data_IF_772664080068
#
_entry.id   IF_772664080068
#
_cell.length_a   1.000
_cell.length_b   1.000
_cell.length_c   1.000
_cell.angle_alpha   90.00
_cell.angle_beta   90.00
_cell.angle_gamma   90.00
#
_symmetry.space_group_name_H-M   'P 1'
#
loop_
_entity.id
_entity.type
_entity.pdbx_description
1 polymer ?
#
# COMPACT_ATOMS: atom_id res chain seq x y z
N UNK A 1 -10.15 -8.88 41.32
CA UNK A 1 -9.32 -8.62 39.54
C UNK A 1 -8.05 -7.83 40.24
N UNK A 2 -7.59 -8.55 41.00
CA UNK A 2 -6.39 -7.44 41.03
C UNK A 2 -5.43 -7.45 39.48
N UNK A 3 -5.13 -5.80 39.08
CA UNK A 3 -4.64 -5.48 38.15
C UNK A 3 -3.32 -5.48 38.50
N UNK A 4 -2.75 -6.28 36.98
CA UNK A 4 -1.33 -6.53 36.68
C UNK A 4 -0.45 -5.23 36.49
N UNK A 5 0.51 -5.19 37.91
CA UNK A 5 1.43 -3.98 37.77
C UNK A 5 2.29 -3.97 36.21
N UNK A 6 2.34 -4.92 36.02
CA UNK A 6 3.27 -5.01 34.38
C UNK A 6 2.70 -4.25 33.33
N UNK A 7 0.90 -4.37 33.64
CA UNK A 7 -0.12 -3.55 32.52
C UNK A 7 0.04 -2.58 32.98
N UNK A 8 -0.02 -1.91 34.07
CA UNK A 8 0.45 -0.56 34.50
C UNK A 8 1.65 0.61 33.82
N UNK A 9 2.84 -0.49 34.18
CA UNK A 9 3.67 0.11 33.95
C UNK A 9 3.47 0.08 31.66
N UNK A 10 3.45 -0.78 31.33
CA UNK A 10 3.21 -0.51 29.91
C UNK A 10 1.84 0.71 29.52
N UNK A 11 0.69 1.08 30.09
CA UNK A 11 -0.21 1.62 29.76
C UNK A 11 0.58 3.11 29.94
N UNK A 12 1.46 3.52 31.24
CA UNK A 12 2.34 4.65 30.87
C UNK A 12 3.28 4.89 29.91
N UNK A 13 3.57 4.01 29.66
CA UNK A 13 5.02 4.24 28.11
C UNK A 13 4.11 4.52 26.99
N UNK A 14 2.74 3.78 26.63
CA UNK A 14 1.60 4.19 25.68
C UNK A 14 1.58 5.87 25.91
N UNK A 15 0.84 6.29 27.23
CA UNK A 15 0.61 7.75 27.26
C UNK A 15 2.14 8.52 27.36
N UNK A 16 3.06 8.38 27.61
CA UNK A 16 4.53 9.21 27.68
C UNK A 16 4.49 8.99 26.27
N UNK A 17 5.03 7.86 25.09
CA UNK A 17 5.00 7.95 23.64
C UNK A 17 3.91 8.69 22.82
N UNK A 18 2.68 8.76 23.57
CA UNK A 18 1.67 9.72 22.89
C UNK A 18 2.20 11.16 23.44
N UNK A 19 2.59 11.48 24.01
CA UNK A 19 3.02 12.97 24.22
C UNK A 19 4.56 13.65 23.50
N UNK A 20 5.67 12.29 23.57
CA UNK A 20 6.74 12.30 22.92
C UNK A 20 7.07 12.16 21.05
N UNK A 21 6.32 10.91 20.78
CA UNK A 21 6.20 10.46 19.45
C UNK A 21 5.25 10.39 18.80
N UNK A 22 4.10 10.85 19.65
CA UNK A 22 2.73 11.33 18.96
C UNK A 22 1.85 9.90 18.84
N UNK A 23 0.67 9.87 18.48
CA UNK A 23 -0.54 8.92 18.51
C UNK A 23 -0.40 7.80 17.88
N UNK A 24 0.76 7.16 16.82
CA UNK A 24 0.89 6.67 16.30
C UNK A 24 1.71 5.27 17.09
N UNK A 25 3.11 5.82 17.77
CA UNK A 25 3.79 5.31 18.30
C UNK A 25 3.18 4.96 19.97
N UNK A 26 2.14 6.02 20.09
CA UNK A 26 1.69 5.64 21.67
C UNK A 26 0.28 4.24 21.23
N UNK A 27 -0.14 3.97 19.54
CA UNK A 27 -1.10 3.13 19.18
C UNK A 27 -0.11 1.46 19.20
N UNK A 28 1.36 1.65 18.91
CA UNK A 28 1.71 0.65 18.56
C UNK A 28 2.21 -0.08 20.18
N UNK A 29 2.71 1.15 20.87
CA UNK A 29 3.23 0.73 22.35
C UNK A 29 1.86 -0.40 23.23
N UNK A 30 0.57 0.47 22.36
CA UNK A 30 -0.70 -0.44 23.29
C UNK A 30 -0.85 -1.75 23.02
N UNK A 31 -0.27 -1.91 21.39
CA UNK A 31 -0.97 -3.29 20.94
C UNK A 31 0.65 -4.49 21.36
N UNK A 32 1.91 -3.68 21.73
CA UNK A 32 2.66 -4.21 22.33
C UNK A 32 1.85 -4.89 23.34
N UNK A 33 1.67 -4.24 24.56
CA UNK A 33 1.08 -4.39 26.34
C UNK A 33 -0.53 -5.37 25.36
N UNK A 34 -0.88 -5.20 25.04
CA UNK A 34 -1.85 -6.23 24.76
C UNK A 34 -1.85 -7.61 24.32
N UNK A 35 -0.73 -7.24 23.88
CA UNK A 35 0.13 -8.74 23.16
C UNK A 35 0.89 -9.68 24.15
N UNK A 36 1.22 -8.90 25.59
CA UNK A 36 1.84 -9.60 26.24
C UNK A 36 3.25 -9.20 25.97
N UNK A 37 4.19 -8.36 25.63
CA UNK A 37 5.12 -7.99 25.41
C UNK A 37 5.98 -7.45 25.89
N UNK A 38 7.25 -8.02 26.38
CA UNK A 38 7.69 -7.19 27.02
C UNK A 38 9.08 -6.43 26.66
N UNK A 39 9.79 -4.90 26.95
CA UNK A 39 10.47 -4.09 26.20
C UNK A 39 11.73 -5.18 25.70
N UNK A 40 12.45 -5.30 24.59
CA UNK A 40 13.97 -5.75 24.36
C UNK A 40 14.67 -4.13 25.07
N UNK A 41 15.36 -4.75 25.92
CA UNK A 41 16.46 -3.71 26.53
C UNK A 41 17.14 -3.10 25.07
N UNK A 42 17.35 -2.24 24.47
CA UNK A 42 17.84 -1.83 23.36
C UNK A 42 18.72 -0.55 24.46
N UNK A 43 19.93 -0.82 25.51
CA UNK A 43 20.49 0.12 26.15
C UNK A 43 21.54 0.63 25.10
N UNK A 44 21.65 2.35 24.78
CA UNK A 44 22.20 2.80 23.62
C UNK A 44 24.03 2.68 23.97
N UNK A 45 24.81 2.08 23.06
CA UNK A 45 26.03 2.07 23.31
C UNK A 45 27.06 3.26 24.31
N UNK A 46 27.46 3.73 24.42
CA UNK A 46 28.25 4.90 24.72
C UNK A 46 29.73 4.59 24.30
N UNK A 47 30.35 5.72 23.59
CA UNK A 47 31.54 6.04 22.93
C UNK A 47 32.36 5.80 23.72
N UNK A 48 33.44 5.08 22.99
CA UNK A 48 34.90 4.47 23.82
C UNK A 48 36.46 5.08 22.95
N UNK A 49 36.79 6.11 23.13
CA UNK A 49 37.93 6.61 23.64
C UNK A 49 39.39 5.42 24.12
N UNK A 50 40.21 5.45 23.86
CA UNK A 50 41.34 4.88 23.88
C UNK A 50 41.82 5.12 25.45
N UNK A 51 42.54 3.43 25.91
CA UNK A 51 43.66 3.24 26.20
C UNK A 51 44.06 1.72 26.84
N UNK A 52 45.05 1.71 26.65
CA UNK A 52 45.78 0.20 27.46
C UNK A 52 45.47 -0.64 28.59
N UNK A 53 46.02 -2.24 27.94
CA UNK A 53 46.63 -2.97 28.87
C UNK A 53 45.79 -3.53 30.47
N UNK A 54 46.09 -4.76 30.04
CA UNK A 54 47.14 -6.25 30.51
C UNK A 54 46.48 -7.63 31.04
N UNK A 55 46.67 -8.79 30.51
CA UNK A 55 46.85 -9.94 31.00
C UNK A 55 46.01 -10.51 32.20
N UNK A 56 45.58 -11.96 32.62
CA UNK A 56 46.36 -13.34 31.92
C UNK A 56 45.25 -14.39 32.88
N UNK A 57 45.41 -15.77 31.92
CA UNK A 57 45.38 -16.71 31.96
C UNK A 57 43.66 -16.68 33.14
N UNK A 58 43.56 -18.43 32.98
CA UNK A 58 43.69 -19.63 32.20
C UNK A 58 43.09 -20.67 33.27
N UNK A 59 42.76 -21.96 32.30
CA UNK A 59 42.01 -23.40 32.92
C UNK A 59 40.79 -23.42 33.52
N UNK A 60 39.95 -24.71 32.32
CA UNK A 60 39.25 -25.57 32.83
C UNK A 60 39.16 -26.62 33.86
N UNK A 61 38.61 -27.62 33.87
CA UNK A 61 37.52 -28.24 33.73
C UNK A 61 36.54 -29.09 34.17
N UNK A 62 35.59 -29.63 34.09
CA UNK A 62 34.89 -30.82 34.04
C UNK A 62 34.00 -31.38 35.12
N UNK A 63 33.11 -31.73 35.28
CA UNK A 63 32.24 -33.04 34.79
C UNK A 63 30.82 -32.89 35.12
N UNK A 64 30.43 -33.90 34.60
CA UNK A 64 28.71 -34.55 34.48
C UNK A 64 27.90 -35.12 35.84
N UNK A 65 27.29 -35.73 36.12
CA UNK A 65 26.41 -35.93 35.37
C UNK A 65 24.56 -36.32 36.10
N UNK A 66 23.87 -36.79 35.22
CA UNK A 66 22.41 -37.62 35.20
C UNK A 66 22.13 -37.76 36.62
N UNK A 67 20.27 -37.86 36.31
CA UNK A 67 19.43 -38.26 37.52
C UNK A 67 17.87 -38.66 36.66
N UNK A 68 17.13 -39.39 36.10
CA UNK A 68 15.75 -39.90 36.44
C UNK A 68 15.04 -40.53 37.05
N UNK A 69 13.91 -40.40 37.39
CA UNK A 69 12.98 -40.82 37.82
C UNK A 69 11.25 -40.36 37.29
N UNK A 70 10.31 -41.26 37.56
CA UNK A 70 9.39 -41.27 36.66
C UNK A 70 8.20 -41.93 37.49
N UNK A 71 6.94 -40.49 37.31
CA UNK A 71 5.21 -41.12 37.70
C UNK A 71 4.56 -40.91 38.63
N UNK A 72 3.41 -41.03 38.85
CA UNK A 72 2.27 -41.26 37.88
C UNK A 72 0.98 -40.18 37.65
N UNK A 73 0.63 -39.40 36.21
CA UNK A 73 -0.94 -39.73 36.48
C UNK A 73 -1.70 -38.68 36.42
N UNK A 74 -2.08 -37.92 35.60
CA UNK A 74 -3.66 -37.94 34.58
C UNK A 74 -4.47 -36.92 33.97
N UNK A 75 -5.48 -36.58 32.68
CA UNK A 75 -4.97 -36.33 31.73
C UNK A 75 -6.15 -35.16 31.73
N UNK A 76 -5.27 -34.51 30.65
CA UNK A 76 -6.43 -34.18 29.39
C UNK A 76 -5.67 -33.26 28.06
N UNK A 77 -6.01 -33.95 27.01
CA UNK A 77 -5.34 -33.46 25.38
C UNK A 77 -5.72 -33.09 24.69
N UNK A 78 -5.62 -31.89 24.72
CA UNK A 78 -5.81 -30.72 23.42
C UNK A 78 -4.70 -30.96 22.27
N UNK A 79 -5.66 -31.18 21.11
CA UNK A 79 -4.40 -31.59 20.28
C UNK A 79 -3.54 -30.34 19.62
N UNK A 80 -2.50 -30.91 19.68
CA UNK A 80 -1.23 -29.55 19.41
C UNK A 80 -1.77 -29.91 17.62
N UNK A 81 -1.42 -28.77 16.73
CA UNK A 81 -1.16 -28.41 15.61
C UNK A 81 -0.13 -27.27 15.47
N UNK A 82 0.85 -27.23 15.25
CA UNK A 82 2.09 -26.88 14.89
C UNK A 82 2.46 -26.21 13.32
N UNK A 83 2.34 -25.15 12.93
CA UNK A 83 2.80 -25.06 11.91
C UNK A 83 3.69 -23.55 12.33
N UNK A 84 4.89 -24.25 12.34
CA UNK A 84 6.21 -23.55 12.59
C UNK A 84 6.32 -21.92 11.75
N UNK A 85 6.54 -21.04 12.62
CA UNK A 85 7.13 -19.94 11.88
C UNK A 85 8.97 -19.75 13.00
N UNK A 86 9.75 -20.03 11.96
CA UNK A 86 10.71 -19.46 12.58
C UNK A 86 10.68 -18.25 12.17
N UNK A 87 11.31 -16.86 12.98
CA UNK A 87 12.05 -15.91 12.88
C UNK A 87 13.48 -15.92 12.98
N UNK A 88 14.23 -16.26 11.87
CA UNK A 88 15.55 -15.89 11.80
C UNK A 88 15.85 -15.74 10.01
N UNK A 89 15.91 -14.38 9.51
CA UNK A 89 16.49 -14.29 9.05
C UNK A 89 17.05 -12.48 9.13
N UNK A 90 18.55 -12.56 9.52
CA UNK A 90 18.94 -10.61 10.32
C UNK A 90 18.52 -9.98 9.46
N UNK A 91 18.16 -8.86 10.32
CA UNK A 91 18.12 -7.82 9.51
C UNK A 91 19.13 -7.02 9.33
N UNK A 92 19.60 -6.98 7.75
CA UNK A 92 20.37 -5.62 7.20
C UNK A 92 19.64 -4.39 7.02
N UNK A 93 20.46 -3.47 7.45
CA UNK A 93 19.82 -2.09 6.75
C UNK A 93 19.69 -2.05 5.00
N UNK A 94 18.81 -1.56 4.61
CA UNK A 94 18.64 -1.61 3.15
C UNK A 94 19.29 -0.28 2.95
N UNK A 95 20.75 -0.26 2.37
CA UNK A 95 21.36 0.83 2.15
C UNK A 95 20.77 1.37 0.86
N UNK A 96 20.17 1.78 -0.14
CA UNK A 96 20.37 2.53 -1.50
C UNK A 96 20.92 1.29 -2.44
N UNK A 97 20.43 0.79 -2.54
CA UNK A 97 20.94 -0.04 -3.89
C UNK A 97 21.03 -0.12 -5.03
N UNK A 98 21.63 0.95 -5.70
CA UNK A 98 21.64 1.20 -7.14
C UNK A 98 21.82 -0.24 -7.19
N UNK A 99 19.94 -0.77 -7.86
CA UNK A 99 20.45 -2.47 -8.40
C UNK A 99 21.07 -2.36 -9.79
N UNK A 100 22.06 -2.60 -10.06
CA UNK A 100 22.78 -2.86 -11.28
C UNK A 100 22.44 -4.43 -11.25
N UNK A 101 21.30 -4.62 -11.51
CA UNK A 101 20.66 -6.00 -11.46
C UNK A 101 20.21 -6.03 -13.14
N UNK A 102 20.75 -6.84 -13.98
CA UNK A 102 20.40 -6.64 -15.40
C UNK A 102 19.44 -5.30 -15.70
N UNK A 103 20.30 -4.48 -16.43
CA UNK A 103 19.44 -3.23 -17.07
C UNK A 103 18.15 -3.28 -17.52
N UNK A 104 17.12 -2.75 -16.96
CA UNK A 104 15.85 -2.67 -17.69
C UNK A 104 16.13 -1.30 -19.21
N UNK A 105 15.47 -2.07 -20.09
CA UNK A 105 16.72 -1.20 -21.12
C UNK A 105 16.11 -0.22 -21.18
N UNK A 106 15.16 0.60 -20.61
CA UNK A 106 14.85 2.01 -20.00
C UNK A 106 15.98 2.80 -18.85
N UNK A 107 15.16 4.51 -18.59
CA UNK A 107 16.22 4.27 -17.82
C UNK A 107 15.47 5.20 -16.61
N UNK A 108 15.89 5.27 -15.44
CA UNK A 108 15.38 5.70 -14.03
C UNK A 108 15.96 7.29 -14.02
N UNK A 109 15.65 8.35 -14.07
CA UNK A 109 15.23 9.37 -13.72
C UNK A 109 14.52 10.17 -12.12
N UNK A 110 15.71 10.61 -10.88
CA UNK A 110 14.97 10.95 -10.03
C UNK A 110 15.06 12.03 -10.63
N UNK A 111 14.02 12.68 -8.99
CA UNK A 111 13.60 14.28 -8.90
C UNK A 111 12.69 14.19 -7.57
N UNK A 112 12.35 15.60 -7.42
CA UNK A 112 11.89 16.17 -6.01
C UNK A 112 10.46 17.16 -6.44
N UNK A 113 9.49 17.27 -5.74
CA UNK A 113 8.86 18.26 -6.10
C UNK A 113 8.57 19.37 -4.63
N UNK A 114 8.85 20.37 -4.18
CA UNK A 114 8.13 21.49 -3.33
C UNK A 114 7.37 22.07 -3.09
N UNK A 115 6.41 21.91 -2.39
CA UNK A 115 5.16 23.07 -2.54
C UNK A 115 4.99 23.30 -1.37
N UNK A 116 4.05 24.21 -0.53
CA UNK A 116 3.67 24.04 0.76
C UNK A 116 3.05 23.27 1.35
N UNK A 117 3.02 21.82 1.01
CA UNK A 117 2.14 20.80 1.72
C UNK A 117 3.93 19.46 1.82
N UNK A 118 4.69 20.47 1.62
CA UNK A 118 6.22 20.01 1.91
C UNK A 118 7.35 19.28 0.48
N UNK A 119 7.85 18.53 0.75
CA UNK A 119 8.69 17.98 -0.30
C UNK A 119 8.49 16.23 -0.22
N UNK A 120 8.50 15.89 -1.82
CA UNK A 120 8.51 14.70 -2.19
C UNK A 120 9.33 14.68 -2.92
N UNK A 121 10.10 13.42 -2.77
CA UNK A 121 11.08 12.76 -4.12
C UNK A 121 10.58 11.76 -4.98
N UNK A 122 11.11 11.41 -6.56
CA UNK A 122 9.78 10.22 -7.36
C UNK A 122 11.01 10.36 -8.00
N UNK A 123 10.53 9.07 -8.80
CA UNK A 123 11.58 8.42 -9.90
C UNK A 123 10.71 8.40 -10.94
N UNK A 124 11.12 8.44 -12.24
CA UNK A 124 10.88 8.47 -13.47
C UNK A 124 11.66 7.80 -14.29
N UNK A 125 10.21 6.48 -14.68
CA UNK A 125 10.61 5.53 -15.41
C UNK A 125 10.51 5.55 -17.16
N UNK A 126 11.68 6.15 -17.27
CA UNK A 126 11.46 6.50 -19.46
C UNK A 126 12.10 5.16 -19.89
N UNK A 127 11.12 5.00 -21.04
CA UNK A 127 11.38 3.68 -21.88
C UNK A 127 12.40 3.85 -22.95
N UNK A 128 12.98 2.67 -23.72
CA UNK A 128 13.58 3.21 -24.67
C UNK A 128 13.25 3.86 -26.03
N UNK A 129 11.89 3.33 -26.06
CA UNK A 129 11.00 3.72 -27.45
C UNK A 129 11.12 5.67 -27.59
N UNK A 130 11.53 5.95 -25.99
CA UNK A 130 11.09 7.65 -25.76
C UNK A 130 12.32 8.53 -26.69
N UNK A 131 11.94 8.91 -28.02
CA UNK A 131 12.98 9.84 -29.00
C UNK A 131 11.98 11.12 -28.77
N UNK A 132 10.96 11.60 -27.39
CA UNK A 132 11.01 13.00 -27.52
C UNK A 132 9.16 13.00 -28.27
N UNK A 133 8.44 11.78 -28.92
CA UNK A 133 7.37 11.79 -29.26
C UNK A 133 5.93 11.93 -27.70
N UNK A 134 5.15 12.27 -28.47
CA UNK A 134 4.14 12.20 -27.28
C UNK A 134 3.59 10.94 -27.00
N UNK A 135 3.34 10.46 -25.43
CA UNK A 135 3.35 9.42 -24.40
C UNK A 135 2.70 9.48 -23.63
N UNK A 136 1.70 8.36 -23.62
CA UNK A 136 1.42 8.54 -22.09
C UNK A 136 1.87 8.38 -20.70
N UNK A 137 1.38 8.83 -19.52
CA UNK A 137 1.94 8.72 -18.78
C UNK A 137 1.00 8.15 -17.61
N UNK A 138 1.67 6.92 -16.88
CA UNK A 138 0.78 6.09 -15.46
C UNK A 138 1.85 6.72 -14.10
N UNK A 139 0.83 7.05 -13.16
CA UNK A 139 1.58 7.53 -11.99
C UNK A 139 1.31 6.37 -11.15
N UNK A 140 2.06 5.91 -10.71
CA UNK A 140 2.25 4.62 -9.07
C UNK A 140 2.20 4.99 -8.17
N UNK A 141 1.59 5.09 -7.11
CA UNK A 141 1.56 5.35 -6.01
C UNK A 141 1.73 3.84 -5.26
N UNK A 142 2.63 3.60 -4.44
CA UNK A 142 3.05 2.46 -3.51
C UNK A 142 2.39 2.30 -2.56
N UNK A 143 2.30 0.92 -1.57
CA UNK A 143 1.79 0.74 -0.47
C UNK A 143 2.61 1.21 0.78
N UNK A 144 2.32 0.57 1.89
CA UNK A 144 2.87 1.05 2.61
C UNK A 144 4.04 -0.37 3.05
N UNK A 145 5.07 0.83 3.99
CA UNK A 145 6.43 0.33 3.94
C UNK A 145 7.70 0.07 2.40
N UNK A 146 6.53 0.26 1.29
CA UNK A 146 7.03 0.01 -0.03
C UNK A 146 7.99 1.74 -0.46
N UNK A 147 8.82 1.75 -1.35
CA UNK A 147 9.48 2.81 -2.10
C UNK A 147 8.74 2.76 -3.38
N UNK A 148 9.15 3.95 -4.31
CA UNK A 148 9.56 3.93 -5.43
C UNK A 148 10.04 3.00 -6.67
N UNK A 149 11.43 2.21 -5.62
CA UNK A 149 12.25 1.21 -6.47
C UNK A 149 11.57 -0.26 -6.48
N UNK A 150 10.85 -0.38 -4.91
CA UNK A 150 10.24 -1.53 -4.54
C UNK A 150 9.07 -2.21 -5.50
N UNK A 151 8.20 -0.66 -5.24
CA UNK A 151 6.86 -0.73 -5.77
C UNK A 151 6.90 -0.86 -8.21
N UNK A 152 8.41 -0.22 -8.27
CA UNK A 152 8.49 -0.86 -9.77
C UNK A 152 8.88 -2.04 -10.40
N UNK A 153 9.68 -2.26 -9.32
CA UNK A 153 10.14 -4.16 -9.33
C UNK A 153 9.22 -4.84 -9.33
N UNK A 154 8.09 -4.21 -7.93
CA UNK A 154 7.00 -5.81 -7.99
C UNK A 154 5.90 -5.85 -9.11
N UNK A 155 5.54 -4.02 -9.61
CA UNK A 155 4.30 -4.54 -10.37
C UNK A 155 4.71 -4.71 -11.72
N UNK A 156 6.15 -4.50 -12.06
CA UNK A 156 6.23 -5.12 -13.11
C UNK A 156 5.95 -3.72 -14.71
N UNK A 157 5.58 -2.89 -13.92
CA UNK A 157 5.14 -1.89 -15.13
C UNK A 157 5.77 -1.35 -16.02
N UNK A 158 7.37 -1.14 -15.48
CA UNK A 158 8.36 -0.67 -16.52
C UNK A 158 8.57 -1.74 -17.73
N UNK A 159 8.45 -3.05 -17.51
CA UNK A 159 8.36 -4.12 -18.75
C UNK A 159 7.09 -3.53 -19.88
N UNK A 160 5.68 -3.37 -18.95
CA UNK A 160 5.11 -2.63 -20.10
C UNK A 160 4.90 -1.67 -20.88
N UNK A 161 5.71 -0.80 -19.75
CA UNK A 161 6.27 1.07 -20.53
C UNK A 161 7.29 1.09 -21.83
N UNK A 162 8.17 -0.40 -21.70
CA UNK A 162 8.60 -0.38 -23.33
C UNK A 162 8.10 -1.20 -24.37
N UNK A 163 7.21 -2.42 -23.95
CA UNK A 163 6.35 -2.86 -24.37
C UNK A 163 5.39 -2.16 -25.28
N UNK A 164 4.94 -1.09 -25.23
CA UNK A 164 3.72 -0.41 -25.16
C UNK A 164 4.19 1.15 -25.35
N UNK A 165 5.11 1.51 -24.95
CA UNK A 165 5.58 2.92 -25.23
C UNK A 165 4.73 4.19 -24.20
N UNK A 166 4.89 4.20 -22.85
CA UNK A 166 4.03 5.10 -22.00
C UNK A 166 5.30 5.49 -20.96
N UNK A 167 5.62 6.65 -20.19
CA UNK A 167 6.51 6.78 -19.28
C UNK A 167 5.91 6.46 -17.72
N UNK A 168 6.41 5.83 -16.83
CA UNK A 168 5.81 5.94 -14.98
C UNK A 168 6.37 6.70 -14.27
N UNK A 169 5.75 7.28 -13.72
CA UNK A 169 6.45 8.30 -12.93
C UNK A 169 5.70 7.35 -11.27
N UNK A 170 6.85 7.28 -10.68
CA UNK A 170 6.80 6.74 -9.35
C UNK A 170 7.15 7.72 -8.03
N UNK A 171 6.09 8.50 -7.40
CA UNK A 171 6.02 9.04 -6.14
C UNK A 171 6.65 8.20 -5.22
N UNK A 172 7.71 9.06 -4.51
CA UNK A 172 7.92 8.17 -2.67
C UNK A 172 7.43 8.73 -1.96
N UNK A 173 7.30 8.48 -0.65
CA UNK A 173 6.12 8.80 0.58
C UNK A 173 7.65 8.87 1.46
N UNK A 174 8.02 10.45 2.30
CA UNK A 174 8.79 10.85 2.82
C UNK A 174 8.27 10.29 4.69
N UNK A 175 9.62 9.64 5.36
CA UNK A 175 9.60 8.90 6.28
C UNK A 175 9.23 10.09 7.66
N UNK A 176 9.38 11.44 7.05
CA UNK A 176 9.22 12.13 8.11
C UNK A 176 7.63 13.08 7.85
N UNK A 177 6.95 12.21 6.67
CA UNK A 177 5.55 12.87 6.39
C UNK A 177 4.87 11.57 7.62
N UNK A 178 5.37 10.62 6.93
CA UNK A 178 4.80 9.19 7.72
C UNK A 178 5.67 8.19 7.50
N UNK A 179 6.18 7.58 8.70
CA UNK A 179 7.04 6.81 9.70
C UNK A 179 7.15 5.63 8.73
N UNK A 180 5.88 5.01 8.51
CA UNK A 180 5.43 3.69 7.83
C UNK A 180 5.72 3.96 6.40
N UNK A 181 5.95 5.05 5.91
CA UNK A 181 5.91 5.15 4.38
C UNK A 181 4.49 5.62 3.76
N UNK A 182 3.41 5.22 4.59
CA UNK A 182 2.25 5.04 3.99
C UNK A 182 1.54 6.58 3.24
N UNK A 183 0.53 6.52 2.38
CA UNK A 183 -0.11 7.64 1.99
C UNK A 183 -1.25 8.31 2.98
N UNK A 184 -0.89 9.71 3.34
CA UNK A 184 -1.72 10.05 4.29
C UNK A 184 -3.33 10.04 4.06
N UNK A 185 -4.17 8.92 3.07
CA UNK A 185 -5.46 9.51 2.60
C UNK A 185 -6.80 9.68 3.29
N UNK A 186 -6.11 8.97 4.97
CA UNK A 186 -7.71 8.97 5.84
C UNK A 186 -7.54 10.56 6.15
N UNK A 187 -6.06 11.77 6.38
CA UNK A 187 -6.59 12.96 6.81
C UNK A 187 -7.30 13.82 6.13
N UNK A 188 -7.91 14.59 6.40
CA UNK A 188 -8.87 15.89 6.04
C UNK A 188 -8.16 17.05 4.90
N UNK A 189 -6.81 17.27 5.60
CA UNK A 189 -6.34 17.59 4.05
C UNK A 189 -5.74 17.31 3.49
N UNK A 190 -5.15 15.90 3.08
CA UNK A 190 -4.88 14.96 2.03
C UNK A 190 -6.30 14.30 1.18
N UNK A 191 -6.96 15.16 1.41
CA UNK A 191 -8.51 14.66 0.38
C UNK A 191 -9.42 16.12 -0.30
N UNK A 192 -8.42 16.64 -0.13
CA UNK A 192 -8.73 18.17 -1.01
C UNK A 192 -7.73 18.57 -1.89
N UNK A 193 -8.31 18.86 -3.45
CA UNK A 193 -7.32 19.72 -3.92
C UNK A 193 -6.61 21.01 -3.72
N UNK A 194 -5.39 20.90 -4.31
CA UNK A 194 -4.34 22.29 -3.70
C UNK A 194 -3.88 22.51 -2.55
N UNK A 195 -4.29 20.90 -1.55
CA UNK A 195 -3.58 20.88 -0.09
C UNK A 195 -3.11 19.52 0.11
N UNK A 196 -2.21 19.21 1.06
CA UNK A 196 -1.80 18.10 1.48
C UNK A 196 -0.54 17.38 -0.06
N UNK A 197 -0.88 15.98 0.41
CA UNK A 197 -0.47 14.78 -0.52
C UNK A 197 -0.94 15.19 -1.72
N UNK A 198 -2.03 15.34 -2.16
CA UNK A 198 -2.39 14.93 -3.34
C UNK A 198 -2.10 16.86 -4.47
N UNK A 199 -2.05 17.40 -3.39
CA UNK A 199 -0.93 18.88 -4.29
C UNK A 199 0.24 18.42 -4.79
N UNK A 200 0.98 17.71 -4.18
CA UNK A 200 2.80 17.53 -4.67
C UNK A 200 2.48 16.58 -5.58
N UNK A 201 1.65 15.71 -5.72
CA UNK A 201 1.55 14.32 -6.33
C UNK A 201 0.76 15.54 -8.02
N UNK A 202 -0.09 16.15 -8.09
CA UNK A 202 -0.34 16.76 -9.35
C UNK A 202 0.99 17.56 -9.73
N UNK A 203 1.25 18.39 -8.38
CA UNK A 203 2.75 18.95 -9.39
C UNK A 203 4.11 18.67 -9.78
N UNK A 204 4.00 16.92 -9.22
CA UNK A 204 4.89 16.15 -10.03
C UNK A 204 4.28 15.30 -11.59
N UNK A 205 3.07 15.45 -11.27
CA UNK A 205 2.15 14.82 -12.60
C UNK A 205 2.49 16.13 -13.73
N UNK A 206 2.05 17.32 -13.18
CA UNK A 206 2.50 18.58 -14.16
C UNK A 206 3.55 18.81 -14.84
N UNK A 207 4.80 18.84 -13.51
CA UNK A 207 6.28 18.96 -13.60
C UNK A 207 6.53 17.76 -14.84
N UNK A 208 6.09 16.68 -15.09
CA UNK A 208 5.95 15.28 -16.08
C UNK A 208 5.67 15.45 -17.22
N UNK A 209 4.27 16.40 -17.27
CA UNK A 209 3.94 16.55 -18.57
C UNK A 209 4.91 17.95 -19.50
N UNK A 210 4.98 19.21 -18.29
CA UNK A 210 5.84 19.78 -19.19
C UNK A 210 7.38 19.74 -19.45
N UNK A 211 8.26 18.93 -18.58
CA UNK A 211 9.38 18.58 -19.26
C UNK A 211 9.46 17.37 -20.26
N UNK A 212 8.50 16.74 -20.10
CA UNK A 212 8.42 15.06 -21.33
C UNK A 212 7.25 15.65 -22.32
N UNK A 213 7.45 14.96 -23.36
CA UNK A 213 6.25 15.38 -24.38
C UNK A 213 5.10 14.32 -23.87
N UNK A 214 4.08 14.64 -22.71
CA UNK A 214 3.07 13.63 -22.93
C UNK A 214 2.08 14.23 -23.21
N UNK A 215 1.29 12.78 -23.05
CA UNK A 215 -0.33 13.51 -24.05
C UNK A 215 -1.11 13.95 -22.68
N UNK A 216 -1.00 15.31 -22.60
CA UNK A 216 -2.33 15.09 -21.33
C UNK A 216 -3.56 14.89 -21.17
N UNK A 217 -3.74 13.99 -22.33
CA UNK A 217 -5.30 13.69 -22.18
C UNK A 217 -5.31 12.16 -21.88
N UNK A 218 -3.69 11.58 -21.63
CA UNK A 218 -3.57 10.04 -21.72
C UNK A 218 -2.74 10.13 -20.40
N UNK A 219 -2.90 10.44 -18.97
CA UNK A 219 -2.80 10.77 -17.82
C UNK A 219 -3.41 9.57 -16.88
N UNK A 220 -2.82 9.03 -16.15
CA UNK A 220 -3.78 7.48 -15.06
C UNK A 220 -2.96 7.61 -14.27
N UNK A 221 -3.48 7.26 -13.14
CA UNK A 221 -3.05 6.83 -11.71
C UNK A 221 -3.40 6.21 -10.90
N UNK A 222 -2.56 5.15 -10.71
CA UNK A 222 -2.62 3.45 -9.67
C UNK A 222 -2.01 3.56 -8.69
N UNK A 223 -2.44 2.56 -7.82
CA UNK A 223 -2.10 2.02 -6.80
C UNK A 223 -1.96 1.16 -5.82
N UNK A 224 -1.56 0.83 -4.68
CA UNK A 224 -1.74 -0.56 -3.98
C UNK A 224 -2.20 -0.55 -2.48
N UNK A 225 -3.04 -0.75 -1.62
CA UNK A 225 -3.11 -0.07 -0.47
C UNK A 225 -3.70 1.15 -0.22
N UNK A 226 -2.53 2.18 0.71
CA UNK A 226 -2.52 3.06 0.88
C UNK A 226 -2.76 4.06 -0.44
N UNK A 227 -1.92 3.35 -1.31
CA UNK A 227 -1.75 4.05 -2.52
C UNK A 227 -2.81 4.08 -3.26
N UNK A 228 -3.62 3.06 -3.15
CA UNK A 228 -4.59 2.70 -4.31
C UNK A 228 -5.88 3.81 -3.63
N UNK A 229 -5.67 3.74 -2.43
CA UNK A 229 -6.63 5.15 -1.48
C UNK A 229 -6.45 6.34 -2.20
N UNK A 230 -5.24 6.50 -1.73
CA UNK A 230 -4.81 8.35 -2.67
C UNK A 230 -4.85 8.02 -4.10
N UNK A 231 -4.53 7.20 -5.04
CA UNK A 231 -4.99 7.25 -6.46
C UNK A 231 -6.46 7.19 -6.73
N UNK A 232 -7.46 7.26 -5.66
CA UNK A 232 -8.81 7.81 -5.49
C UNK A 232 -9.14 9.21 -5.32
N UNK A 233 -8.27 9.72 -3.98
CA UNK A 233 -8.47 10.79 -4.06
C UNK A 233 -7.68 12.01 -5.15
N UNK A 234 -6.73 11.44 -6.09
CA UNK A 234 -6.14 12.08 -6.70
C UNK A 234 -7.51 12.17 -7.87
N UNK A 235 -8.04 11.02 -8.24
CA UNK A 235 -9.10 11.40 -9.27
C UNK A 235 -10.26 11.88 -8.75
N UNK A 236 -10.49 12.09 -7.45
CA UNK A 236 -12.09 12.83 -6.73
C UNK A 236 -10.95 14.37 -7.01
N UNK A 237 -10.15 14.70 -6.66
CA UNK A 237 -9.71 15.90 -6.52
C UNK A 237 -9.23 16.81 -7.91
N UNK A 238 -8.34 16.02 -8.51
CA UNK A 238 -8.03 16.39 -10.08
C UNK A 238 -8.58 15.29 -11.22
N UNK A 239 -10.03 15.29 -10.89
CA UNK A 239 -10.09 14.66 -12.39
C UNK A 239 -9.76 15.30 -13.74
N UNK A 240 -9.55 16.79 -13.70
CA UNK A 240 -9.20 17.54 -14.98
C UNK A 240 -7.32 17.04 -15.51
N UNK A 241 -7.23 15.89 -14.39
CA UNK A 241 -5.63 15.94 -14.60
C UNK A 241 -5.07 14.44 -14.63
N UNK A 242 -6.30 13.33 -14.58
CA UNK A 242 -6.61 11.87 -14.79
C UNK A 242 -7.48 11.95 -15.55
N UNK A 243 -7.49 11.00 -16.71
CA UNK A 243 -8.14 10.01 -17.45
C UNK A 243 -9.10 8.85 -17.00
N UNK A 244 -8.22 8.30 -16.01
CA UNK A 244 -8.32 6.88 -15.12
C UNK A 244 -7.66 6.82 -13.76
N UNK A 245 -8.44 5.23 -13.49
CA UNK A 245 -7.48 5.32 -12.15
C UNK A 245 -7.59 4.01 -11.71
N UNK A 246 -6.73 3.56 -11.36
CA UNK A 246 -6.49 1.79 -11.04
C UNK A 246 -6.25 2.18 -9.40
N UNK A 247 -6.97 1.10 -8.93
CA UNK A 247 -6.80 0.91 -7.20
C UNK A 247 -6.87 -0.90 -6.92
N UNK A 248 -5.78 -1.01 -6.38
CA UNK A 248 -5.30 -2.24 -6.19
C UNK A 248 -5.36 -2.75 -4.48
N UNK A 249 -6.22 -3.26 -3.86
CA UNK A 249 -6.36 -3.60 -2.26
C UNK A 249 -6.55 -2.32 -1.88
N UNK A 250 -7.56 -0.88 -1.94
CA UNK A 250 -7.51 0.50 -1.91
C UNK A 250 -8.78 0.82 -0.69
N UNK A 251 -8.87 1.86 -0.94
CA UNK A 251 -10.19 2.23 -0.41
C UNK A 251 -10.81 3.53 -1.16
N UNK A 252 -12.26 3.57 -0.61
CA UNK A 252 -12.57 4.58 -1.57
C UNK A 252 -12.55 6.00 -0.91
N UNK A 253 -12.56 7.03 -2.04
CA UNK A 253 -12.69 7.70 -1.21
C UNK A 253 -13.65 8.51 0.07
N UNK A 254 -12.57 9.44 0.43
CA UNK A 254 -13.68 9.92 2.02
C UNK A 254 -13.92 8.86 3.10
N UNK A 255 -13.40 7.37 2.71
CA UNK A 255 -13.96 6.19 3.83
C UNK A 255 -13.38 6.83 5.52
N UNK A 256 -12.54 7.64 5.46
CA UNK A 256 -12.46 8.14 6.63
C UNK A 256 -11.51 9.25 6.75
N UNK A 257 -11.87 9.96 8.00
CA UNK A 257 -11.22 11.31 8.33
C UNK A 257 -10.17 11.88 9.47
N UNK A 258 -9.77 10.45 9.82
CA UNK A 258 -8.82 9.94 11.55
C UNK A 258 -8.71 8.55 11.55
N UNK A 259 -7.28 8.68 11.80
CA UNK A 259 -7.01 7.33 12.02
C UNK A 259 -8.17 6.69 13.25
N UNK A 260 -8.87 6.45 13.85
CA UNK A 260 -10.02 5.47 14.16
C UNK A 260 -10.84 5.11 12.94
N UNK A 261 -11.30 5.47 12.23
CA UNK A 261 -12.23 5.69 10.97
C UNK A 261 -11.17 4.94 10.21
N UNK A 262 -10.41 5.03 9.79
CA UNK A 262 -9.12 4.26 9.07
C UNK A 262 -9.20 2.86 8.88
N UNK A 263 -9.05 2.77 10.39
CA UNK A 263 -9.16 0.81 10.61
C UNK A 263 -10.06 0.62 10.29
N UNK A 264 -11.29 1.68 10.98
CA UNK A 264 -12.89 0.85 11.17
C UNK A 264 -13.28 0.66 9.21
N UNK A 265 -12.62 1.62 8.52
CA UNK A 265 -12.59 1.31 6.88
C UNK A 265 -12.22 0.13 6.78
N UNK A 266 -10.31 0.30 6.84
CA UNK A 266 -9.82 -1.14 6.56
C UNK A 266 -10.74 -2.39 6.95
N UNK A 267 -11.36 -2.60 8.19
CA UNK A 267 -11.64 -4.10 8.55
C UNK A 267 -13.16 -4.53 8.05
N UNK A 268 -13.87 -3.24 7.49
CA UNK A 268 -15.32 -3.93 7.00
C UNK A 268 -16.39 -3.85 7.56
N UNK A 269 -15.82 -3.04 9.12
CA UNK A 269 -17.16 -3.94 9.33
C UNK A 269 -17.27 -4.69 10.81
N UNK A 270 -16.19 -5.69 10.63
CA UNK A 270 -15.29 -6.61 11.74
C UNK A 270 -14.80 -6.07 12.94
N UNK A 271 -15.43 -4.44 13.45
CA UNK A 271 -15.13 -4.74 14.49
C UNK A 271 -15.89 -4.92 16.33
N UNK A 272 -15.67 -5.92 16.44
CA UNK A 272 -16.55 -6.13 18.31
C UNK A 272 -16.70 -5.42 19.04
N UNK A 273 -16.49 -4.01 18.73
CA UNK A 273 -16.00 -3.36 20.02
C UNK A 273 -16.93 -2.25 19.77
N UNK A 274 -17.83 -1.75 19.65
CA UNK A 274 -19.07 -0.98 19.90
C UNK A 274 -18.66 0.46 18.84
N UNK A 275 -17.84 0.67 17.67
CA UNK A 275 -17.81 1.64 17.38
C UNK A 275 -18.37 1.46 16.07
N UNK A 276 -18.77 2.51 15.23
CA UNK A 276 -19.67 2.51 14.11
C UNK A 276 -19.15 1.95 13.04
N UNK A 277 -20.43 0.83 12.68
CA UNK A 277 -19.85 -0.40 11.77
C UNK A 277 -19.43 1.03 10.42
N UNK A 278 -18.32 0.54 9.81
CA UNK A 278 -18.28 1.04 8.27
C UNK A 278 -19.23 0.99 7.56
N UNK A 279 -19.81 2.05 7.13
CA UNK A 279 -20.67 2.30 6.38
C UNK A 279 -21.32 1.00 5.59
N UNK A 280 -22.41 0.05 5.96
CA UNK A 280 -22.78 -0.57 4.96
C UNK A 280 -24.04 0.04 3.70
N UNK A 281 -24.01 1.41 4.06
CA UNK A 281 -24.51 2.42 2.96
C UNK A 281 -23.35 2.81 2.18
N UNK A 282 -23.69 2.86 1.03
CA UNK A 282 -22.67 3.41 -0.24
C UNK A 282 -22.76 4.90 0.46
N UNK A 283 -20.74 5.06 0.39
CA UNK A 283 -20.43 6.72 0.24
C UNK A 283 -20.73 6.91 -0.69
N UNK A 284 -20.62 8.28 -0.27
CA UNK A 284 -21.17 9.58 -1.40
C UNK A 284 -20.57 9.47 -2.62
N UNK A 285 -21.00 9.63 -3.59
CA UNK A 285 -20.34 9.29 -4.98
C UNK A 285 -18.83 10.37 -5.12
N UNK A 286 -18.43 10.34 -6.37
CA UNK A 286 -17.26 11.19 -6.15
C UNK A 286 -18.05 12.70 -7.20
N UNK A 287 -17.54 14.13 -6.96
CA UNK A 287 -17.93 14.90 -7.48
C UNK A 287 -18.14 14.82 -9.25
N UNK A 288 -17.44 14.12 -9.72
CA UNK A 288 -17.47 14.25 -10.88
C UNK A 288 -16.63 12.29 -11.28
N UNK A 289 -17.88 11.92 -12.17
CA UNK A 289 -17.46 10.39 -12.21
C UNK A 289 -16.08 10.78 -13.21
N UNK A 290 -15.36 9.75 -12.56
CA UNK A 290 -13.63 9.10 -13.54
C UNK A 290 -13.78 7.71 -13.71
N UNK A 291 -13.33 7.57 -14.65
CA UNK A 291 -13.06 5.74 -15.14
C UNK A 291 -12.34 5.35 -14.04
N UNK A 292 -12.72 4.12 -13.42
CA UNK A 292 -11.66 3.35 -11.85
C UNK A 292 -12.23 1.71 -12.57
N UNK A 293 -10.76 1.22 -12.84
CA UNK A 293 -10.68 -0.22 -12.63
C UNK A 293 -9.75 -0.73 -10.93
N UNK A 294 -10.83 -1.63 -10.53
CA UNK A 294 -10.48 -1.95 -9.21
C UNK A 294 -9.82 -3.55 -9.21
N UNK A 295 -9.14 -3.71 -8.08
CA UNK A 295 -8.79 -5.07 -8.15
C UNK A 295 -8.46 -5.49 -6.69
N UNK A 296 -9.31 -6.63 -6.26
CA UNK A 296 -8.86 -6.83 -4.76
C UNK A 296 -8.53 -8.62 -4.61
N UNK A 297 -8.44 -8.82 -4.01
CA UNK A 297 -8.27 -10.28 -3.08
C UNK A 297 -9.12 -10.68 -1.94
N UNK A 298 -10.27 -11.63 -2.61
CA UNK A 298 -11.14 -12.42 -1.24
C UNK A 298 -10.59 -12.69 -0.40
N UNK A 299 -9.71 -13.07 0.31
CA UNK A 299 -8.58 -13.06 1.38
C UNK A 299 -8.04 -11.63 1.89
N UNK A 300 -7.89 -10.73 1.59
CA UNK A 300 -7.21 -9.85 2.26
C UNK A 300 -7.98 -9.55 3.53
N UNK A 301 -6.99 -9.18 4.54
CA UNK A 301 -7.00 -9.50 5.78
C UNK A 301 -6.55 -8.00 6.36
N UNK A 302 -5.72 -7.28 5.50
CA UNK A 302 -5.49 -6.25 6.01
C UNK A 302 -6.51 -4.65 5.19
N UNK A 303 -6.90 -4.86 4.05
CA UNK A 303 -7.95 -3.88 3.53
C UNK A 303 -9.20 -4.97 2.58
N UNK A 304 -10.30 -4.79 3.93
CA UNK A 304 -11.21 -5.60 3.48
C UNK A 304 -12.02 -5.48 2.25
N UNK A 305 -12.63 -6.54 1.06
CA UNK A 305 -12.42 -6.88 0.08
C UNK A 305 -13.68 -5.60 -0.13
N UNK A 306 -15.09 -5.67 1.01
CA UNK A 306 -15.36 -4.76 0.86
C UNK A 306 -15.83 -3.43 0.23
N UNK A 307 -14.36 -2.61 0.39
CA UNK A 307 -13.84 -1.52 0.06
C UNK A 307 -13.60 -1.36 -1.56
N UNK A 308 -13.46 -2.20 -2.15
CA UNK A 308 -13.76 -2.53 -3.48
C UNK A 308 -14.78 -2.49 -4.41
N UNK A 309 -15.54 -3.01 -3.63
CA UNK A 309 -16.95 -3.03 -4.12
C UNK A 309 -17.73 -0.98 -4.06
N UNK A 310 -17.16 -0.82 -2.70
CA UNK A 310 -17.75 0.70 -2.18
C UNK A 310 -16.87 1.46 -3.50
N UNK A 311 -15.63 1.43 -3.83
CA UNK A 311 -14.90 2.16 -4.42
C UNK A 311 -15.31 1.65 -6.07
N UNK A 312 -15.52 0.55 -6.50
CA UNK A 312 -16.32 0.42 -7.92
C UNK A 312 -17.74 1.04 -8.33
N UNK A 313 -18.70 0.94 -7.07
CA UNK A 313 -20.15 2.14 -6.78
C UNK A 313 -19.79 3.48 -6.47
N UNK A 314 -18.80 4.24 -5.97
CA UNK A 314 -18.63 5.35 -5.86
C UNK A 314 -18.12 6.08 -6.77
N UNK A 315 -17.55 5.64 -7.81
CA UNK A 315 -17.01 5.51 -9.54
C UNK A 315 -18.07 5.87 -10.12
N UNK A 316 -19.48 5.92 -10.29
CA UNK A 316 -20.32 6.12 -10.73
C UNK A 316 -20.68 7.72 -11.07
N UNK A 317 -19.73 8.73 -9.91
CA UNK A 317 -20.25 9.78 -9.79
C UNK A 317 -21.55 10.19 -9.85
N UNK A 318 -21.60 11.63 -9.10
CA UNK A 318 -23.12 11.89 -8.81
C UNK A 318 -24.17 12.18 -9.70
N UNK A 319 -23.78 11.99 -10.87
CA UNK A 319 -24.82 12.02 -11.98
C UNK A 319 -25.14 10.43 -12.42
N UNK A 320 -26.32 10.19 -11.42
CA UNK A 320 -27.54 9.10 -11.94
C UNK A 320 -27.31 8.81 -13.24
N UNK A 321 -26.67 8.44 -14.07
CA UNK A 321 -27.24 7.83 -15.54
C UNK A 321 -28.06 6.24 -15.33
N UNK A 322 -29.20 6.49 -15.41
CA UNK A 322 -30.08 5.64 -15.20
C UNK A 322 -29.93 4.86 -16.94
N UNK A 323 -29.17 4.83 -17.51
CA UNK A 323 -28.53 3.94 -18.74
C UNK A 323 -27.33 3.28 -18.27
N UNK A 324 -26.76 2.73 -17.18
CA UNK A 324 -25.59 2.15 -17.04
C UNK A 324 -25.77 1.07 -17.10
N UNK A 325 -25.34 -0.41 -17.74
CA UNK A 325 -25.35 -1.63 -17.33
C UNK A 325 -24.21 -2.38 -16.83
N UNK A 326 -24.56 -2.61 -15.55
CA UNK A 326 -23.45 -3.79 -14.89
C UNK A 326 -24.01 -4.94 -15.06
N UNK A 327 -22.76 -5.77 -15.73
CA UNK A 327 -22.45 -7.65 -16.40
C UNK A 327 -21.22 -7.91 -15.11
N UNK A 328 -21.79 -9.13 -15.05
CA UNK A 328 -20.85 -9.80 -14.21
C UNK A 328 -20.44 -10.82 -14.91
N UNK A 329 -18.95 -11.29 -15.32
CA UNK A 329 -18.36 -12.72 -15.63
C UNK A 329 -17.18 -12.86 -14.90
N UNK A 330 -17.01 -14.35 -14.69
CA UNK A 330 -16.08 -15.44 -14.20
C UNK A 330 -14.78 -15.94 -14.67
N UNK A 331 -13.86 -15.94 -14.74
CA UNK A 331 -12.27 -16.43 -15.65
C UNK A 331 -11.80 -16.99 -14.58
N UNK A 332 -10.62 -17.48 -15.05
CA UNK A 332 -9.24 -18.14 -14.55
C UNK A 332 -7.95 -17.36 -15.19
N UNK A 333 -7.21 -16.65 -14.78
CA UNK A 333 -6.09 -16.63 -15.40
C UNK A 333 -5.07 -16.77 -14.53
N UNK A 334 -3.37 -17.30 -15.04
CA UNK A 334 -2.43 -17.05 -13.77
C UNK A 334 -2.75 -18.11 -12.42
N UNK A 335 -3.61 -18.98 -12.18
CA UNK A 335 -3.65 -20.33 -11.53
C UNK A 335 -4.54 -19.53 -10.46
N UNK A 336 -5.02 -18.78 -10.83
CA UNK A 336 -6.62 -18.05 -9.76
C UNK A 336 -7.49 -17.76 -10.88
N UNK A 337 -8.85 -18.22 -9.80
CA UNK A 337 -10.13 -18.11 -10.54
C UNK A 337 -10.61 -16.15 -10.32
N UNK A 338 -11.17 -15.77 -11.07
CA UNK A 338 -11.64 -14.54 -10.59
C UNK A 338 -13.27 -14.07 -11.06
N UNK A 339 -13.77 -13.36 -10.46
CA UNK A 339 -15.22 -12.45 -10.42
C UNK A 339 -14.89 -11.35 -11.20
N UNK A 340 -15.42 -11.09 -12.61
CA UNK A 340 -14.99 -9.11 -12.72
C UNK A 340 -16.76 -8.85 -13.34
N UNK A 341 -16.89 -7.62 -12.52
CA UNK A 341 -17.76 -6.50 -12.44
C UNK A 341 -17.71 -5.95 -13.40
N UNK A 342 -18.61 -5.20 -14.43
CA UNK A 342 -18.28 -4.37 -15.79
C UNK A 342 -19.19 -3.32 -15.55
N UNK A 343 -18.93 -2.02 -15.47
CA UNK A 343 -20.29 -1.07 -16.17
C UNK A 343 -19.49 -0.49 -17.09
N UNK A 344 -20.54 -0.43 -17.96
CA UNK A 344 -21.02 0.27 -19.09
C UNK A 344 -21.53 1.79 -18.97
N UNK A 345 -21.35 2.62 -19.82
CA UNK A 345 -22.34 3.48 -19.70
C UNK A 345 -23.59 3.61 -21.35
N UNK A 346 -24.36 4.69 -21.42
CA UNK A 346 -25.61 4.11 -22.75
C UNK A 346 -24.66 4.09 -23.87
N UNK A 347 -23.11 4.24 -24.54
CA UNK A 347 -22.66 4.33 -25.89
C UNK A 347 -22.01 3.00 -25.40
N UNK A 348 -22.06 2.44 -24.59
CA UNK A 348 -21.21 0.79 -24.34
C UNK A 348 -19.64 1.14 -23.94
N UNK A 349 -19.50 2.16 -23.69
CA UNK A 349 -18.07 2.16 -22.87
C UNK A 349 -17.67 1.99 -21.90
N UNK A 350 -16.85 1.26 -21.27
CA UNK A 350 -16.68 0.83 -20.17
C UNK A 350 -16.37 1.70 -19.14
N UNK A 351 -16.93 2.09 -18.17
CA UNK A 351 -16.57 3.01 -17.29
C UNK A 351 -16.08 2.80 -15.77
N UNK A 352 -16.43 1.40 -15.51
CA UNK A 352 -15.74 1.21 -14.34
C UNK A 352 -15.24 -0.41 -14.55
N UNK A 353 -14.46 -1.18 -13.93
CA UNK A 353 -14.64 -2.30 -13.57
C UNK A 353 -14.15 -2.79 -12.25
N UNK A 354 -14.66 -3.73 -11.54
CA UNK A 354 -14.26 -4.37 -10.33
C UNK A 354 -13.98 -6.15 -10.13
N UNK A 355 -12.47 -6.16 -10.29
CA UNK A 355 -11.83 -7.49 -10.43
C UNK A 355 -12.02 -8.28 -8.87
N UNK A 356 -12.54 -9.03 -8.50
CA UNK A 356 -12.17 -9.93 -6.96
C UNK A 356 -11.87 -11.34 -7.52
N UNK A 357 -10.60 -11.10 -6.82
CA UNK A 357 -9.66 -12.38 -7.24
C UNK A 357 -10.06 -13.52 -5.98
N UNK A 358 -10.17 -14.61 -6.17
CA UNK A 358 -10.27 -15.62 -5.71
C UNK A 358 -9.16 -16.48 -4.73
N UNK A 359 -8.95 -16.28 -3.56
CA UNK A 359 -7.95 -17.06 -3.03
C UNK A 359 -6.43 -16.10 -2.51
N UNK A 360 -6.71 -14.78 -2.96
CA UNK A 360 -5.35 -14.16 -3.07
C UNK A 360 -5.91 -12.99 -2.42
N UNK A 361 -4.52 -12.32 -1.44
CA UNK A 361 -4.22 -12.07 -0.10
C UNK A 361 -4.11 -9.91 -0.50
N UNK A 362 -3.55 -9.22 0.58
CA UNK A 362 -3.57 -8.45 0.33
C UNK A 362 -1.58 -7.84 -1.02
N UNK A 363 -1.85 -8.31 -1.77
CA UNK A 363 -1.02 -8.57 -2.76
C UNK A 363 -1.30 -7.74 -3.86
N UNK A 364 -0.19 -7.26 -5.01
CA UNK A 364 -0.18 -7.09 -5.97
C UNK A 364 -0.24 -8.02 -6.95
N UNK A 365 -1.48 -8.07 -7.64
CA UNK A 365 -1.25 -9.73 -9.05
C UNK A 365 -0.93 -9.71 -9.59
N UNK A 366 -0.33 -10.86 -9.95
CA UNK A 366 0.32 -11.23 -11.45
C UNK A 366 1.79 -10.59 -11.19
N UNK A 367 1.92 -9.74 -9.78
CA UNK A 367 3.25 -8.76 -10.13
C UNK A 367 4.91 -10.00 -10.14
N UNK A 368 5.57 -9.02 -9.84
CA UNK A 368 7.08 -9.94 -9.63
C UNK A 368 7.48 -10.32 -8.22
N UNK A 369 7.93 -11.78 -8.50
CA UNK A 369 8.73 -11.84 -6.58
C UNK A 369 9.66 -10.89 -6.42
N UNK A 370 10.05 -9.91 -7.42
CA UNK A 370 11.43 -8.96 -7.01
C UNK A 370 10.85 -8.17 -5.81
N UNK A 371 9.94 -7.76 -5.94
CA UNK A 371 8.75 -6.32 -5.16
C UNK A 371 8.23 -7.05 -3.94
N UNK A 372 7.77 -6.86 -3.17
CA UNK A 372 7.57 -6.71 -1.66
C UNK A 372 5.87 -6.48 -1.79
N UNK A 373 4.92 -7.58 -1.07
CA UNK A 373 3.16 -7.17 -1.35
C UNK A 373 3.27 -7.95 -2.77
N UNK A 374 4.09 -8.27 -3.34
CA UNK A 374 3.07 -9.09 -5.15
C UNK A 374 2.66 -10.36 -4.29
N UNK A 375 2.37 -10.76 -5.62
CA UNK A 375 1.57 -12.68 -5.83
C UNK A 375 1.50 -12.44 -7.37
N UNK A 376 2.74 -13.59 -7.84
CA UNK A 376 2.95 -14.00 -9.18
C UNK A 376 1.54 -15.01 -10.22
N UNK A 377 0.57 -15.28 -9.13
CA UNK A 377 -0.24 -15.67 -9.72
C UNK A 377 -1.82 -14.51 -9.74
N UNK A 378 -2.34 -15.49 -10.47
CA UNK A 378 -3.83 -14.74 -10.51
C UNK A 378 -3.74 -13.78 -12.13
N UNK A 379 -4.59 -12.86 -12.61
CA UNK A 379 -4.94 -12.02 -13.59
C UNK A 379 -3.63 -11.08 -13.18
N UNK A 380 -2.90 -10.51 -14.43
CA UNK A 380 -2.03 -9.35 -14.28
C UNK A 380 -2.82 -7.89 -14.45
N UNK A 381 -2.74 -7.63 -13.01
CA UNK A 381 -2.97 -6.54 -12.87
C UNK A 381 -2.77 -5.24 -13.23
N UNK A 382 -1.14 -5.41 -13.63
CA UNK A 382 -0.98 -4.11 -14.30
C UNK A 382 -0.88 -3.95 -16.44
N UNK A 383 -1.17 -5.16 -16.48
CA UNK A 383 -1.44 -5.38 -17.63
C UNK A 383 -3.02 -4.94 -17.70
N UNK A 384 -3.90 -5.44 -16.92
CA UNK A 384 -4.95 -5.10 -17.30
C UNK A 384 -5.42 -3.42 -16.92
N UNK A 385 -5.19 -3.46 -16.08
CA UNK A 385 -4.97 -1.40 -15.83
C UNK A 385 -4.32 -0.81 -16.62
N UNK A 386 -3.45 -1.03 -17.75
CA UNK A 386 -3.33 -0.87 -18.60
C UNK A 386 -4.01 -0.58 -20.10
N UNK A 387 -4.47 -1.89 -19.96
CA UNK A 387 -5.70 -2.17 -21.35
C UNK A 387 -6.68 -1.12 -20.55
N UNK A 388 -7.85 -1.09 -19.65
CA UNK A 388 -8.64 -0.07 -19.12
C UNK A 388 -7.89 1.04 -19.31
N UNK A 389 -6.96 1.61 -19.17
CA UNK A 389 -6.25 3.23 -19.54
C UNK A 389 -6.08 3.33 -20.88
N UNK A 390 -5.53 2.85 -21.23
CA UNK A 390 -5.24 3.38 -22.87
C UNK A 390 -6.68 3.60 -23.70
N UNK A 391 -8.25 2.37 -23.27
CA UNK A 391 -9.41 3.13 -24.05
C UNK A 391 -9.87 4.02 -23.06
N UNK A 392 -9.49 4.82 -22.24
CA UNK A 392 -9.58 5.92 -21.71
C UNK A 392 -8.96 7.50 -22.09
N UNK A 393 -9.96 8.53 -22.09
CA UNK A 393 -9.04 9.83 -22.65
C UNK A 393 -9.71 10.79 -21.73
N UNK A 394 -9.36 12.17 -21.48
CA UNK A 394 -10.01 13.10 -20.76
C UNK A 394 -10.48 13.76 -21.96
N UNK A 395 -11.80 14.25 -22.32
CA UNK A 395 -12.86 15.08 -23.28
C UNK A 395 -11.81 16.09 -23.16
N UNK A 396 -11.75 16.58 -24.72
CA UNK A 396 -11.00 18.21 -24.75
C UNK A 396 -12.69 19.40 -24.04
N UNK A 397 -12.14 19.77 -23.30
CA UNK A 397 -13.55 20.66 -23.14
C UNK A 397 -13.45 22.29 -24.21
#
# INVERSE_FOLDING_TARGET
MKIDEGFLARMREAAQLLQSAGPMAATEAIQRALHGETPTDVQPQPEARTDTSTQTGTQAPNANASGTVRRPGNPFRAGRWAGKWSPSADRQPVEDVETHTASEPGKFLSGSVTNAAGRRDYKLYIPTSYNGQAMPLIVLLHGCKQNPSDFAAGTGMNKLAEEQGFLVLYPGQAQSANNSGCWNWFQPQDQRRDAGEPSIIADMTRKVIAEYRIDAQRVYVAGLSAGGAMSLVMGATYPDLYAAVGVHSGLPYGAAQDIPSAFAAMSGAKMKTGLPKSPTKPLAPLPKAVPVIVFHGDRDTTVHPMNAEQAFMQSAGASKQAADMVSEESGESGGRRYTRRLRKNAEGATTAEHWLVHGAGHTWLGGSSRGSYTDPNGPNASQEMLRFFLSQSLRKQ
#
